data_IF_561538735710
#
_entry.id   IF_561538735710
#
_cell.length_a   1.000
_cell.length_b   1.000
_cell.length_c   1.000
_cell.angle_alpha   90.00
_cell.angle_beta   90.00
_cell.angle_gamma   90.00
#
_symmetry.space_group_name_H-M   'P 1'
#
loop_
_entity.id
_entity.type
_entity.pdbx_description
1 polymer ?
#
# COMPACT_ATOMS: atom_id res chain seq x y z
N UNK A 1 61.90 -17.87 -34.35
CA UNK A 1 60.80 -16.58 -33.91
C UNK A 1 59.87 -17.79 -33.23
N UNK A 2 59.65 -17.62 -32.41
CA UNK A 2 58.97 -18.43 -30.87
C UNK A 2 57.68 -17.44 -31.12
N UNK A 3 56.09 -17.13 -31.14
CA UNK A 3 55.09 -16.57 -30.15
C UNK A 3 55.00 -17.02 -29.47
N UNK A 4 54.84 -16.79 -27.94
CA UNK A 4 54.73 -16.91 -26.97
C UNK A 4 52.89 -16.31 -26.47
N UNK A 5 52.30 -17.21 -26.63
CA UNK A 5 50.71 -16.43 -26.21
C UNK A 5 50.19 -16.97 -24.80
N UNK A 6 50.24 -15.24 -24.18
CA UNK A 6 49.97 -15.18 -22.85
C UNK A 6 48.40 -15.22 -22.80
N UNK A 7 48.16 -16.32 -22.20
CA UNK A 7 46.36 -16.28 -21.84
C UNK A 7 46.22 -15.47 -20.54
N UNK A 8 45.23 -14.93 -20.75
CA UNK A 8 45.05 -13.79 -19.56
C UNK A 8 43.87 -14.59 -18.69
N UNK A 9 43.85 -15.31 -17.67
CA UNK A 9 42.64 -16.43 -16.93
C UNK A 9 42.12 -14.97 -16.39
N UNK A 10 40.36 -14.38 -16.83
CA UNK A 10 39.90 -14.11 -15.73
C UNK A 10 39.32 -14.69 -14.40
N UNK A 11 39.54 -14.20 -13.71
CA UNK A 11 39.04 -15.19 -12.20
C UNK A 11 37.54 -14.50 -11.61
N UNK A 12 36.59 -14.88 -12.25
CA UNK A 12 35.65 -14.79 -11.82
C UNK A 12 35.43 -14.88 -10.40
N UNK A 13 35.42 -13.70 -9.65
CA UNK A 13 35.53 -13.53 -8.15
C UNK A 13 33.75 -13.88 -8.01
N UNK A 14 33.68 -14.82 -7.51
CA UNK A 14 31.79 -14.93 -6.41
C UNK A 14 32.29 -14.73 -5.73
N UNK A 15 31.23 -13.48 -5.07
CA UNK A 15 31.27 -12.80 -3.82
C UNK A 15 30.37 -13.84 -3.09
N UNK A 16 31.06 -14.24 -1.88
CA UNK A 16 30.56 -14.57 -0.61
C UNK A 16 29.24 -13.79 0.03
N UNK A 17 28.32 -14.71 0.00
CA UNK A 17 26.88 -14.21 0.76
C UNK A 17 27.50 -13.76 2.15
N UNK A 18 26.72 -12.35 2.22
CA UNK A 18 26.82 -11.45 3.19
C UNK A 18 26.14 -12.52 4.39
N UNK A 19 26.33 -12.56 5.35
CA UNK A 19 25.80 -13.13 6.32
C UNK A 19 25.10 -12.20 6.79
N UNK A 20 23.72 -11.73 6.40
CA UNK A 20 22.83 -11.08 7.33
C UNK A 20 23.25 -10.68 8.36
N UNK A 21 23.22 -9.49 9.16
CA UNK A 21 22.83 -9.12 11.19
C UNK A 21 21.72 -10.08 11.69
N UNK A 22 21.49 -10.36 12.32
CA UNK A 22 20.48 -10.97 13.24
C UNK A 22 19.78 -9.67 13.01
N UNK A 23 18.24 -9.63 13.11
CA UNK A 23 17.02 -8.53 13.85
C UNK A 23 17.59 -8.21 15.01
N UNK A 24 17.46 -6.45 15.18
CA UNK A 24 17.39 -5.62 16.28
C UNK A 24 16.37 -6.32 17.29
N UNK A 25 16.15 -6.57 18.60
CA UNK A 25 14.94 -6.84 19.19
C UNK A 25 14.15 -6.33 20.37
N UNK A 26 13.32 -5.79 20.75
CA UNK A 26 13.18 -5.31 22.86
C UNK A 26 11.98 -5.85 22.56
N UNK A 27 11.29 -5.60 24.12
CA UNK A 27 10.23 -5.50 24.51
C UNK A 27 9.57 -3.92 24.39
N UNK A 28 8.91 -3.89 24.04
CA UNK A 28 8.03 -2.40 23.78
C UNK A 28 7.43 -2.03 25.28
N UNK A 29 8.15 -1.43 26.00
CA UNK A 29 7.81 -0.80 27.22
C UNK A 29 6.26 -0.63 27.78
N UNK A 30 5.84 0.05 27.17
CA UNK A 30 4.47 0.49 27.26
C UNK A 30 3.30 -0.70 26.57
N UNK A 31 3.41 -1.29 25.76
CA UNK A 31 2.61 -2.26 25.38
C UNK A 31 2.98 -3.95 25.83
N UNK A 32 4.44 -3.97 25.95
CA UNK A 32 4.95 -5.51 26.47
C UNK A 32 4.90 -6.41 24.90
N UNK A 33 4.58 -6.10 23.64
CA UNK A 33 5.13 -6.96 22.58
C UNK A 33 6.66 -6.76 22.31
N UNK A 34 6.91 -8.05 21.64
CA UNK A 34 8.09 -7.59 21.17
C UNK A 34 8.32 -7.34 19.86
N UNK A 35 9.08 -6.53 19.57
CA UNK A 35 9.24 -5.67 18.64
C UNK A 35 10.60 -5.93 17.80
N UNK A 36 10.88 -6.22 16.46
CA UNK A 36 11.95 -6.98 15.94
C UNK A 36 12.16 -5.12 14.77
N UNK A 37 14.22 -4.56 14.90
CA UNK A 37 14.29 -4.32 13.53
C UNK A 37 14.84 -4.44 12.63
N UNK A 38 14.23 -5.17 11.82
CA UNK A 38 14.12 -5.87 10.14
C UNK A 38 15.30 -5.07 9.66
N UNK A 39 14.98 -4.09 9.15
CA UNK A 39 16.10 -3.51 8.37
C UNK A 39 16.16 -1.49 8.55
N UNK A 40 17.16 -1.20 8.64
CA UNK A 40 17.82 0.04 8.89
C UNK A 40 18.66 0.65 7.46
N UNK A 41 18.46 -0.39 6.68
CA UNK A 41 19.48 0.24 5.64
C UNK A 41 19.09 1.35 4.60
N UNK A 42 19.98 2.61 3.90
CA UNK A 42 19.27 3.54 3.60
C UNK A 42 18.38 3.03 2.06
N UNK A 43 17.40 4.02 1.76
CA UNK A 43 16.26 3.68 1.16
C UNK A 43 15.37 2.53 1.46
N UNK A 44 15.35 2.07 2.11
CA UNK A 44 14.25 0.71 2.87
C UNK A 44 13.04 0.82 2.89
N UNK A 45 12.27 0.64 2.01
CA UNK A 45 10.80 0.56 1.78
C UNK A 45 10.16 -0.76 2.05
N UNK A 46 9.16 -1.21 2.75
CA UNK A 46 8.26 -1.43 2.78
C UNK A 46 7.30 -1.32 2.38
N UNK A 47 6.54 -2.70 1.05
CA UNK A 47 5.43 -1.76 0.22
C UNK A 47 4.44 -1.21 0.93
N UNK A 48 3.76 -0.63 -0.18
CA UNK A 48 2.18 0.35 0.35
C UNK A 48 1.51 -0.91 0.90
N UNK A 49 1.01 -0.66 1.94
CA UNK A 49 -0.08 -1.68 2.55
C UNK A 49 -0.99 -2.52 1.98
N UNK A 50 -2.07 -3.08 1.07
CA UNK A 50 -2.29 -3.07 0.14
C UNK A 50 -1.55 -3.94 -1.25
N UNK A 51 -0.16 -3.72 -1.23
CA UNK A 51 0.95 -5.15 -2.19
C UNK A 51 0.84 -5.80 -1.77
N UNK A 52 1.33 -7.03 -2.69
CA UNK A 52 1.93 -8.13 -1.84
C UNK A 52 3.14 -8.23 -2.06
N UNK A 53 3.79 -8.49 -0.72
CA UNK A 53 4.90 -7.81 -0.44
C UNK A 53 5.75 -9.27 -0.23
N UNK A 54 5.05 -10.64 -0.42
CA UNK A 54 5.18 -11.95 0.20
C UNK A 54 5.49 -12.99 -1.19
N UNK A 55 6.58 -14.13 -1.30
CA UNK A 55 6.59 -15.33 -2.01
C UNK A 55 5.50 -16.14 -1.63
N UNK A 56 4.38 -16.97 -2.83
CA UNK A 56 3.29 -17.53 -2.74
C UNK A 56 3.23 -18.87 -1.23
N UNK A 57 4.61 -19.23 -1.23
CA UNK A 57 4.37 -19.70 0.20
C UNK A 57 4.94 -19.33 1.84
N UNK A 58 4.65 -17.62 1.57
CA UNK A 58 4.70 -17.05 2.67
C UNK A 58 6.63 -17.37 3.14
N UNK A 59 7.34 -18.05 2.84
CA UNK A 59 8.46 -18.31 3.45
C UNK A 59 9.26 -16.86 3.41
N UNK A 60 9.21 -15.84 2.07
CA UNK A 60 10.16 -14.37 1.96
C UNK A 60 9.19 -13.33 1.94
N UNK A 61 9.84 -12.15 2.05
CA UNK A 61 9.38 -11.01 1.83
C UNK A 61 10.09 -9.79 1.50
N UNK A 62 9.66 -9.32 0.27
CA UNK A 62 10.64 -8.42 -0.51
C UNK A 62 10.29 -6.98 0.15
N UNK A 63 11.62 -6.40 -0.28
CA UNK A 63 11.56 -4.90 0.01
C UNK A 63 12.48 -4.15 -0.79
N UNK A 64 12.50 -2.97 -0.50
CA UNK A 64 12.95 -1.87 -1.72
C UNK A 64 13.90 -1.39 -0.50
N UNK A 65 15.22 -1.06 -1.40
CA UNK A 65 16.37 -0.73 -0.36
C UNK A 65 17.11 0.19 -1.42
N UNK A 66 17.80 1.30 -1.12
CA UNK A 66 18.67 2.53 -1.85
C UNK A 66 19.66 1.56 -3.02
N UNK A 67 20.06 0.66 -2.69
CA UNK A 67 20.95 -0.73 -3.42
C UNK A 67 20.10 -1.16 -4.20
N UNK A 68 18.83 -1.29 -3.94
CA UNK A 68 17.91 -2.32 -5.23
C UNK A 68 16.76 -3.32 -4.14
N UNK A 69 16.98 -4.13 -4.37
CA UNK A 69 15.68 -5.46 -3.74
C UNK A 69 16.34 -6.33 -3.30
N UNK A 70 15.70 -6.39 -1.72
CA UNK A 70 16.34 -7.10 -0.41
C UNK A 70 15.14 -8.55 -0.25
N UNK A 71 15.61 -9.12 0.40
CA UNK A 71 14.47 -9.93 1.06
C UNK A 71 14.98 -10.19 2.36
N UNK A 72 13.27 -10.95 3.19
CA UNK A 72 13.95 -11.12 4.59
C UNK A 72 13.24 -12.43 5.04
N UNK A 73 13.90 -13.47 5.08
CA UNK A 73 12.82 -14.95 5.74
C UNK A 73 11.96 -14.60 6.63
N UNK A 74 10.91 -15.22 6.83
CA UNK A 74 9.66 -14.80 7.21
C UNK A 74 9.75 -15.37 9.02
N UNK A 75 10.64 -16.92 8.68
CA UNK A 75 10.72 -17.05 9.70
C UNK A 75 12.27 -17.16 11.14
N UNK A 76 13.36 -16.04 10.54
CA UNK A 76 14.23 -15.87 10.90
C UNK A 76 14.32 -14.37 11.16
N UNK A 77 13.85 -13.73 9.92
CA UNK A 77 13.73 -12.23 9.61
C UNK A 77 15.46 -12.06 9.45
N UNK A 78 16.00 -12.75 8.91
CA UNK A 78 17.26 -12.31 8.11
C UNK A 78 17.16 -12.31 6.79
N UNK A 79 17.86 -11.29 6.80
CA UNK A 79 17.82 -10.22 5.14
C UNK A 79 19.24 -10.88 4.37
N UNK A 80 18.96 -10.68 3.27
CA UNK A 80 20.07 -10.62 2.27
C UNK A 80 19.51 -9.85 0.77
N UNK A 81 20.28 -9.46 0.54
CA UNK A 81 19.80 -8.48 -1.12
C UNK A 81 19.50 -9.61 -2.23
N UNK A 82 18.02 -9.27 -2.71
CA UNK A 82 18.22 -10.57 -3.82
C UNK A 82 18.91 -9.51 -5.50
N UNK A 83 18.75 -8.00 -5.83
CA UNK A 83 18.95 -7.34 -6.91
C UNK A 83 20.10 -6.48 -6.14
N UNK A 84 21.39 -6.46 -6.54
CA UNK A 84 21.96 -5.02 -6.19
C UNK A 84 22.02 -4.45 -7.77
N UNK A 85 20.75 -3.37 -8.08
CA UNK A 85 20.48 -2.60 -9.07
C UNK A 85 19.91 -1.32 -8.89
N UNK A 86 20.35 -0.43 -7.96
CA UNK A 86 20.16 0.94 -7.93
C UNK A 86 19.52 1.70 -9.17
N UNK A 87 18.34 2.16 -8.61
CA UNK A 87 17.27 3.04 -9.46
C UNK A 87 15.87 1.69 -9.77
N UNK A 88 16.40 0.41 -9.50
CA UNK A 88 15.15 -0.43 -9.51
C UNK A 88 13.86 -0.03 -8.55
N UNK A 89 12.88 0.16 -9.12
CA UNK A 89 11.63 0.46 -8.29
C UNK A 89 10.89 -0.70 -8.10
N UNK A 90 10.56 -1.44 -6.67
CA UNK A 90 10.37 -2.51 -6.29
C UNK A 90 8.59 -2.33 -6.44
N UNK A 91 7.93 -3.32 -7.76
CA UNK A 91 6.32 -2.66 -7.03
C UNK A 91 6.15 -3.90 -6.47
N UNK A 92 5.75 -5.41 -6.79
CA UNK A 92 5.22 -6.20 -5.61
C UNK A 92 5.75 -7.45 -5.61
N UNK A 93 5.56 -8.58 -5.48
CA UNK A 93 5.86 -10.06 -5.17
C UNK A 93 4.37 -10.89 -6.10
N UNK A 94 5.06 -11.65 -6.77
CA UNK A 94 4.10 -12.85 -7.87
C UNK A 94 3.37 -13.27 -6.45
N UNK A 95 2.04 -13.76 -6.80
CA UNK A 95 0.77 -14.50 -5.94
C UNK A 95 1.15 -15.60 -6.00
N UNK A 96 1.80 -16.74 -7.64
CA UNK A 96 1.48 -17.93 -8.01
C UNK A 96 2.81 -18.23 -7.95
N UNK A 97 4.06 -17.31 -8.50
CA UNK A 97 5.15 -17.41 -8.79
C UNK A 97 5.93 -16.61 -7.56
N UNK A 98 7.49 -17.61 -7.41
CA UNK A 98 8.59 -16.73 -6.82
C UNK A 98 9.63 -15.80 -7.12
N UNK A 99 8.44 -14.86 -7.96
CA UNK A 99 8.82 -13.40 -8.79
C UNK A 99 8.64 -12.00 -7.85
N UNK A 100 9.76 -11.53 -8.25
CA UNK A 100 9.51 -9.71 -7.78
C UNK A 100 9.73 -9.33 -8.90
N UNK A 101 8.18 -8.22 -9.17
CA UNK A 101 7.81 -7.49 -10.42
C UNK A 101 8.73 -5.94 -9.99
N UNK A 102 9.48 -5.57 -10.61
CA UNK A 102 9.90 -4.36 -10.26
C UNK A 102 10.33 -3.25 -11.45
N UNK A 103 10.27 -2.07 -11.63
CA UNK A 103 10.23 -1.10 -13.05
C UNK A 103 11.71 -0.57 -12.86
N UNK A 104 12.30 0.71 -14.05
CA UNK A 104 13.04 1.18 -14.20
C UNK A 104 12.85 2.45 -15.16
N UNK A 105 12.97 3.56 -14.83
CA UNK A 105 13.08 4.90 -15.72
C UNK A 105 14.38 4.78 -16.53
N UNK A 106 13.92 5.12 -17.79
CA UNK A 106 15.00 5.60 -18.59
C UNK A 106 15.75 6.88 -18.16
N UNK A 107 16.66 7.12 -17.98
CA UNK A 107 18.06 8.09 -17.74
C UNK A 107 17.86 8.75 -19.21
N UNK A 108 17.22 9.77 -18.98
CA UNK A 108 17.67 10.98 -20.09
C UNK A 108 15.95 11.51 -20.83
N UNK A 109 16.01 12.71 -21.34
CA UNK A 109 14.80 13.40 -22.08
C UNK A 109 13.41 13.07 -21.98
N UNK A 110 13.08 14.05 -22.34
CA UNK A 110 11.31 14.62 -22.84
C UNK A 110 10.66 12.78 -23.33
N UNK A 111 11.50 12.09 -23.76
CA UNK A 111 11.32 10.51 -23.95
C UNK A 111 11.03 8.86 -23.27
N UNK A 112 11.32 9.54 -22.14
CA UNK A 112 11.68 9.26 -20.75
C UNK A 112 10.52 7.77 -21.04
N UNK A 113 10.89 6.49 -21.21
CA UNK A 113 10.14 5.54 -20.69
C UNK A 113 10.27 4.83 -19.74
N UNK A 114 9.07 3.97 -19.11
CA UNK A 114 9.30 3.03 -17.62
C UNK A 114 9.65 1.30 -18.52
N UNK A 115 10.63 0.90 -18.37
CA UNK A 115 10.87 -0.16 -18.59
C UNK A 115 10.27 -1.65 -16.97
N UNK A 116 9.57 -2.29 -17.36
CA UNK A 116 9.07 -3.31 -16.39
C UNK A 116 9.78 -4.52 -16.66
N UNK A 117 10.23 -5.04 -15.31
CA UNK A 117 10.46 -6.50 -15.13
C UNK A 117 10.40 -7.09 -14.64
N UNK A 118 10.75 -8.56 -14.47
CA UNK A 118 10.78 -9.65 -13.21
C UNK A 118 11.88 -10.51 -13.50
N UNK A 119 11.72 -10.31 -11.61
CA UNK A 119 13.27 -11.38 -11.02
C UNK A 119 12.76 -12.67 -10.84
N UNK A 120 13.29 -13.73 -10.76
CA UNK A 120 13.33 -14.75 -10.31
C UNK A 120 13.77 -15.07 -9.08
N UNK A 121 13.14 -14.59 -7.43
CA UNK A 121 13.65 -14.58 -6.69
C UNK A 121 14.70 -15.65 -6.13
N UNK A 122 14.65 -16.74 -6.49
CA UNK A 122 15.61 -17.55 -6.04
C UNK A 122 16.93 -18.12 -6.27
N UNK A 123 17.04 -17.37 -7.97
CA UNK A 123 18.14 -17.89 -8.80
C UNK A 123 18.38 -15.89 -9.09
N UNK A 124 17.84 -14.75 -9.04
CA UNK A 124 18.04 -13.73 -9.34
C UNK A 124 18.00 -13.04 -10.89
N UNK A 125 17.06 -14.43 -11.71
CA UNK A 125 17.65 -14.11 -12.99
C UNK A 125 16.25 -13.11 -13.69
N UNK A 126 16.84 -12.01 -14.39
CA UNK A 126 15.89 -10.88 -14.62
C UNK A 126 15.60 -11.36 -16.42
N UNK A 127 13.54 -10.53 -16.33
CA UNK A 127 13.56 -10.56 -18.07
C UNK A 127 12.79 -9.11 -17.90
N UNK A 128 13.02 -8.70 -19.21
CA UNK A 128 12.20 -7.65 -19.05
C UNK A 128 10.83 -8.15 -19.63
N UNK A 129 9.67 -7.34 -19.29
CA UNK A 129 8.03 -7.87 -19.57
C UNK A 129 7.47 -7.02 -20.84
N UNK A 130 7.44 -5.46 -19.97
CA UNK A 130 7.69 -4.19 -21.18
C UNK A 130 7.76 -3.01 -21.17
N UNK A 131 7.83 -2.01 -21.92
CA UNK A 131 7.82 -0.78 -21.84
C UNK A 131 6.57 0.16 -21.94
N UNK A 132 6.70 0.68 -21.47
CA UNK A 132 5.19 1.91 -21.14
C UNK A 132 5.89 3.63 -21.31
N UNK A 133 4.55 4.18 -21.45
CA UNK A 133 5.80 5.86 -21.66
C UNK A 133 5.67 6.00 -20.36
N UNK A 134 6.72 7.40 -20.27
CA UNK A 134 7.03 8.28 -19.10
C UNK A 134 5.40 8.79 -18.62
N UNK A 135 5.32 8.42 -16.87
CA UNK A 135 3.90 9.05 -16.08
C UNK A 135 2.92 7.98 -15.93
N UNK A 136 3.76 6.86 -16.88
CA UNK A 136 3.08 5.48 -16.55
C UNK A 136 2.98 4.84 -14.83
N UNK A 137 2.49 3.98 -14.14
CA UNK A 137 2.24 3.23 -12.94
C UNK A 137 2.12 2.15 -12.82
N UNK A 138 2.32 1.09 -12.31
CA UNK A 138 1.81 -0.33 -12.68
C UNK A 138 1.88 -0.28 -11.07
N UNK A 139 0.34 -1.01 -10.39
CA UNK A 139 -0.42 -0.81 -9.29
C UNK A 139 -0.55 -2.29 -8.82
N UNK A 140 -0.63 -3.28 -9.81
CA UNK A 140 -1.23 -4.42 -9.17
C UNK A 140 -0.93 -5.57 -10.12
N UNK A 141 -1.00 -6.72 -10.10
CA UNK A 141 -1.02 -8.05 -10.66
C UNK A 141 -2.29 -9.43 -10.82
N UNK A 142 -2.64 -9.51 -11.58
CA UNK A 142 -3.92 -10.26 -11.15
C UNK A 142 -3.73 -11.75 -10.37
N UNK A 143 -4.82 -12.40 -9.94
CA UNK A 143 -4.83 -13.94 -9.12
C UNK A 143 -3.96 -14.20 -10.20
N UNK A 144 -4.11 -14.94 -11.07
CA UNK A 144 -3.51 -15.98 -12.21
C UNK A 144 -2.11 -15.47 -12.77
N UNK A 145 -1.05 -14.13 -12.35
CA UNK A 145 -0.49 -13.74 -12.62
C UNK A 145 -0.08 -13.67 -14.32
N UNK A 146 -1.22 -13.17 -15.07
CA UNK A 146 -1.38 -13.12 -16.60
C UNK A 146 -1.25 -11.56 -16.95
N UNK A 147 -1.61 -10.86 -15.94
CA UNK A 147 -2.13 -9.92 -16.49
C UNK A 147 -1.48 -8.73 -15.04
N UNK A 148 -0.78 -7.60 -15.95
CA UNK A 148 -0.27 -5.98 -14.54
C UNK A 148 -1.58 -5.24 -15.21
N UNK A 149 -2.09 -4.98 -14.02
CA UNK A 149 -2.65 -3.40 -14.42
C UNK A 149 -1.99 -2.12 -14.31
N UNK A 150 -2.08 -0.69 -14.55
CA UNK A 150 -1.23 0.50 -14.41
C UNK A 150 -2.37 1.66 -15.22
N UNK A 151 -1.33 2.78 -14.87
CA UNK A 151 -2.27 3.68 -15.11
C UNK A 151 -1.77 4.63 -15.70
N UNK A 152 -2.28 6.09 -16.87
CA UNK A 152 -0.62 6.66 -17.25
C UNK A 152 -2.11 7.89 -17.24
N UNK A 153 -1.34 9.52 -16.89
CA UNK A 153 -1.89 10.27 -17.36
C UNK A 153 -1.48 11.17 -18.73
N UNK A 154 -1.89 11.46 -19.14
CA UNK A 154 -1.68 12.37 -20.45
C UNK A 154 -0.69 13.66 -20.39
N UNK A 155 -0.49 14.12 -19.57
CA UNK A 155 0.13 15.03 -18.75
C UNK A 155 0.54 15.35 -17.23
N UNK A 156 1.35 15.83 -16.92
CA UNK A 156 1.73 15.74 -15.40
C UNK A 156 0.88 17.20 -15.10
N UNK A 157 0.68 17.40 -13.53
CA UNK A 157 -0.10 18.34 -12.73
C UNK A 157 1.13 19.23 -12.18
N UNK A 158 1.64 20.40 -12.54
CA UNK A 158 1.71 21.25 -11.82
C UNK A 158 1.65 21.08 -10.57
N UNK A 159 3.04 21.19 -9.68
CA UNK A 159 2.69 21.47 -8.46
C UNK A 159 2.17 22.69 -8.09
N UNK A 160 1.72 22.92 -6.65
CA UNK A 160 1.07 24.42 -6.54
C UNK A 160 2.09 25.19 -6.50
N UNK A 161 1.77 26.69 -6.53
CA UNK A 161 2.24 27.48 -6.53
C UNK A 161 3.64 27.36 -5.13
N UNK A 162 3.28 27.38 -4.70
CA UNK A 162 3.95 27.16 -2.69
C UNK A 162 4.32 25.63 -2.61
N UNK A 163 4.10 24.71 -3.19
CA UNK A 163 4.65 23.32 -3.02
C UNK A 163 6.30 23.52 -2.80
N UNK A 164 6.74 22.95 -1.72
CA UNK A 164 8.17 22.43 -1.74
C UNK A 164 8.90 21.48 -2.03
N UNK A 165 8.12 20.96 -3.20
CA UNK A 165 8.66 19.64 -3.70
C UNK A 165 8.98 18.29 -2.95
N UNK A 166 10.17 17.54 -2.69
CA UNK A 166 9.81 16.31 -2.26
C UNK A 166 10.87 16.36 -0.69
N UNK A 167 9.79 15.84 0.28
CA UNK A 167 10.18 15.23 1.20
C UNK A 167 11.50 15.04 1.13
N UNK A 168 12.77 15.13 1.45
CA UNK A 168 13.86 14.28 1.24
C UNK A 168 14.61 12.93 2.45
N UNK A 169 13.81 13.41 3.61
CA UNK A 169 13.22 12.31 4.83
C UNK A 169 12.61 11.61 4.33
N UNK A 170 11.21 11.71 4.15
CA UNK A 170 10.04 10.69 4.09
C UNK A 170 10.10 10.33 2.34
N UNK A 171 10.63 10.98 1.44
CA UNK A 171 10.40 10.66 -0.38
C UNK A 171 9.05 10.79 -0.17
N UNK A 172 8.11 11.26 0.35
CA UNK A 172 7.06 11.84 -0.21
C UNK A 172 7.18 13.45 -0.90
N UNK A 173 6.00 13.89 -1.27
CA UNK A 173 5.63 14.69 -2.34
C UNK A 173 5.22 16.05 -1.40
N UNK A 174 5.77 16.98 -1.04
CA UNK A 174 5.21 17.93 0.08
C UNK A 174 4.29 19.05 -0.44
N UNK A 175 3.10 18.54 0.01
CA UNK A 175 1.97 19.88 -0.31
C UNK A 175 2.32 21.09 0.38
N UNK A 176 2.48 22.13 -0.05
CA UNK A 176 2.15 23.67 0.51
C UNK A 176 1.48 24.58 -0.39
N UNK A 177 0.55 25.12 0.35
CA UNK A 177 -0.90 26.03 0.24
C UNK A 177 -0.89 27.01 1.43
N UNK A 178 -1.55 28.27 0.42
CA UNK A 178 -2.07 29.26 1.78
C UNK A 178 -3.64 29.82 2.05
N UNK A 179 -4.06 29.89 2.50
CA UNK A 179 -5.18 30.17 3.56
C UNK A 179 -5.44 31.80 2.53
N UNK A 180 -6.53 32.24 1.71
CA UNK A 180 -6.84 33.73 1.24
C UNK A 180 -6.09 34.43 1.94
N UNK A 181 -6.25 34.29 3.62
CA UNK A 181 -6.02 35.26 4.59
C UNK A 181 -3.95 35.19 4.72
N UNK A 182 -2.94 34.79 4.10
CA UNK A 182 -1.73 34.28 3.76
C UNK A 182 -0.80 33.42 4.71
N UNK A 183 -1.80 32.66 5.86
CA UNK A 183 -1.57 32.00 6.78
C UNK A 183 -1.20 30.88 5.51
N UNK A 184 -0.30 29.92 6.11
CA UNK A 184 0.32 28.58 5.59
C UNK A 184 -1.06 27.34 6.05
N UNK A 185 -1.40 26.39 5.22
CA UNK A 185 -2.33 25.46 5.50
C UNK A 185 -1.62 24.20 6.16
N UNK A 186 -1.70 22.86 6.94
CA UNK A 186 -1.53 22.10 6.88
C UNK A 186 -1.21 21.08 6.37
N UNK A 187 -0.56 20.38 5.53
CA UNK A 187 -0.51 19.13 4.91
C UNK A 187 -1.73 18.31 4.42
N UNK A 188 -2.86 18.33 5.48
CA UNK A 188 -3.98 17.16 5.31
C UNK A 188 -4.97 18.77 4.38
N UNK A 189 -5.08 19.70 4.96
CA UNK A 189 -5.81 20.99 4.10
C UNK A 189 -5.35 21.00 2.27
N UNK A 190 -3.83 21.37 2.60
CA UNK A 190 -2.86 21.56 1.63
C UNK A 190 -3.28 20.79 0.49
N UNK A 191 -3.38 19.21 0.64
CA UNK A 191 -3.79 18.36 0.08
C UNK A 191 -5.02 18.23 -0.66
N UNK A 192 -6.01 18.36 0.39
CA UNK A 192 -7.10 18.99 -0.55
C UNK A 192 -7.90 20.21 -1.33
N UNK A 193 -6.66 20.82 -1.16
CA UNK A 193 -6.72 22.01 -2.18
C UNK A 193 -5.91 21.51 -3.16
N UNK A 194 -5.23 21.16 -3.62
CA UNK A 194 -4.17 20.10 -4.69
C UNK A 194 -5.48 19.09 -5.32
N UNK A 195 -6.16 18.25 -4.41
CA UNK A 195 -7.25 17.90 -5.04
C UNK A 195 -8.19 18.03 -5.71
N UNK A 196 -8.94 19.38 -5.74
CA UNK A 196 -9.47 20.10 -5.68
C UNK A 196 -8.90 20.76 -7.56
N UNK A 197 -7.49 21.22 -7.47
CA UNK A 197 -7.34 21.97 -8.39
C UNK A 197 -6.84 20.89 -9.40
N UNK A 198 -7.02 19.73 -9.33
CA UNK A 198 -6.37 18.54 -10.32
C UNK A 198 -7.93 17.92 -10.62
N UNK A 199 -8.82 18.06 -9.96
CA UNK A 199 -9.96 17.52 -10.29
C UNK A 199 -10.78 18.38 -11.36
N UNK A 200 -10.62 19.98 -11.27
CA UNK A 200 -10.82 21.05 -12.23
C UNK A 200 -10.01 20.88 -13.30
N UNK A 201 -8.53 20.86 -13.63
CA UNK A 201 -7.77 20.20 -14.68
C UNK A 201 -8.48 19.54 -15.41
N UNK A 202 -9.10 18.64 -15.02
CA UNK A 202 -9.76 17.62 -16.10
C UNK A 202 -8.58 16.90 -17.12
N UNK A 203 -7.42 16.17 -16.52
CA UNK A 203 -6.20 15.96 -17.20
C UNK A 203 -6.93 14.35 -17.74
N UNK A 204 -6.91 13.94 -18.83
CA UNK A 204 -7.02 12.75 -19.26
C UNK A 204 -6.03 11.52 -18.86
N UNK A 205 -6.86 10.49 -18.04
CA UNK A 205 -6.15 9.35 -17.75
C UNK A 205 -6.82 7.92 -18.00
N UNK A 206 -5.79 6.93 -18.29
CA UNK A 206 -6.33 5.70 -18.54
C UNK A 206 -5.84 5.12 -17.83
N UNK A 207 -6.70 4.21 -17.67
CA UNK A 207 -6.48 2.38 -16.56
C UNK A 207 -6.11 1.66 -18.03
N UNK A 208 -5.03 0.84 -18.02
CA UNK A 208 -4.80 -0.45 -19.13
C UNK A 208 -4.15 -1.74 -18.43
N UNK A 209 -4.23 -2.58 -19.05
CA UNK A 209 -3.73 -3.69 -18.59
C UNK A 209 -2.70 -4.52 -19.21
N UNK A 210 -1.42 -5.17 -19.26
CA UNK A 210 -0.19 -5.88 -19.71
C UNK A 210 0.04 -6.99 -19.14
N UNK A 211 -0.10 -7.43 -20.15
CA UNK A 211 -0.17 -9.06 -20.42
C UNK A 211 1.83 -9.84 -20.55
N UNK A 212 1.60 -10.13 -19.21
CA UNK A 212 2.95 -10.60 -18.47
C UNK A 212 3.63 -11.49 -19.20
N UNK A 213 3.34 -12.29 -20.17
CA UNK A 213 4.27 -12.72 -20.76
C UNK A 213 4.39 -12.09 -22.79
N UNK A 214 3.39 -11.80 -23.04
CA UNK A 214 3.60 -10.97 -24.60
C UNK A 214 4.23 -9.45 -24.15
N UNK A 215 4.17 -8.75 -23.13
CA UNK A 215 4.27 -7.06 -23.08
C UNK A 215 2.79 -6.42 -23.60
N UNK A 216 2.08 -7.00 -24.30
CA UNK A 216 0.99 -6.72 -24.89
C UNK A 216 -0.14 -5.77 -23.85
N UNK A 217 -0.10 -4.33 -23.92
CA UNK A 217 -0.92 -3.50 -23.21
C UNK A 217 -2.08 -3.04 -24.48
N UNK A 218 -3.24 -3.07 -23.38
CA UNK A 218 -4.97 -3.24 -23.63
C UNK A 218 -5.42 -2.28 -22.55
N UNK A 219 -5.94 -1.27 -23.43
CA UNK A 219 -6.53 0.04 -22.69
C UNK A 219 -7.94 -0.52 -21.81
N UNK A 220 -8.58 -0.16 -20.61
CA UNK A 220 -9.45 -0.93 -19.66
C UNK A 220 -10.62 0.08 -19.89
N UNK A 221 -10.05 1.59 -19.59
CA UNK A 221 -10.99 2.62 -19.29
C UNK A 221 -10.52 4.15 -19.74
N UNK A 222 -11.09 4.97 -19.47
CA UNK A 222 -10.41 6.58 -20.22
C UNK A 222 -11.46 7.04 -19.14
N UNK A 223 -10.98 8.19 -18.88
CA UNK A 223 -11.35 9.23 -17.18
C UNK A 223 -10.69 10.56 -17.62
N UNK A 224 -11.48 11.41 -16.84
CA UNK A 224 -10.65 12.81 -16.90
C UNK A 224 -10.62 13.00 -15.24
N UNK A 225 -11.41 11.96 -14.52
CA UNK A 225 -10.88 12.31 -13.26
C UNK A 225 -9.29 11.46 -12.63
N UNK A 226 -9.03 11.76 -11.40
CA UNK A 226 -7.40 10.71 -10.90
C UNK A 226 -7.72 9.72 -10.71
N UNK A 227 -7.71 8.55 -11.93
CA UNK A 227 -7.54 7.38 -11.71
C UNK A 227 -6.52 6.36 -11.04
N UNK A 228 -6.60 5.90 -9.93
CA UNK A 228 -5.81 5.47 -8.98
C UNK A 228 -5.74 4.75 -7.87
N UNK A 229 -4.81 4.06 -7.42
CA UNK A 229 -4.68 3.08 -6.29
C UNK A 229 -5.54 1.66 -7.10
N UNK A 230 -5.43 1.52 -7.92
CA UNK A 230 -5.51 0.07 -8.46
C UNK A 230 -5.40 -1.36 -8.22
N UNK A 231 -6.48 -1.97 -7.73
CA UNK A 231 -6.09 -3.39 -7.28
C UNK A 231 -6.70 -4.60 -7.66
N UNK A 232 -5.98 -5.67 -8.60
CA UNK A 232 -6.77 -6.61 -8.79
C UNK A 232 -7.52 -7.58 -7.50
N UNK A 233 -8.45 -8.01 -8.01
CA UNK A 233 -9.22 -8.73 -7.02
C UNK A 233 -8.12 -10.18 -6.73
N UNK A 234 -7.74 -10.68 -5.68
CA UNK A 234 -7.04 -12.19 -4.69
C UNK A 234 -7.46 -12.92 -5.56
N UNK A 235 -8.74 -13.19 -5.91
CA UNK A 235 -9.31 -14.61 -6.35
C UNK A 235 -10.11 -14.45 -7.83
N UNK A 236 -10.14 -13.31 -8.16
CA UNK A 236 -10.59 -12.97 -9.57
C UNK A 236 -10.14 -11.95 -10.64
N UNK A 237 -9.36 -13.07 -11.18
CA UNK A 237 -8.12 -11.99 -12.26
C UNK A 237 -8.70 -11.28 -13.51
N UNK A 238 -10.14 -11.15 -13.27
CA UNK A 238 -10.46 -10.22 -14.25
C UNK A 238 -11.02 -9.04 -13.52
N UNK A 239 -11.13 -9.22 -12.42
CA UNK A 239 -11.83 -8.15 -11.17
C UNK A 239 -10.89 -7.18 -10.94
N UNK A 240 -10.99 -5.58 -11.23
CA UNK A 240 -10.46 -4.57 -10.53
C UNK A 240 -10.90 -3.90 -10.15
N UNK A 241 -10.79 -3.12 -8.94
CA UNK A 241 -10.63 -2.26 -8.23
C UNK A 241 -9.84 -1.25 -8.63
N UNK A 242 -10.60 0.36 -8.31
CA UNK A 242 -9.42 1.30 -8.21
C UNK A 242 -10.48 2.21 -7.97
N UNK A 243 -9.48 3.59 -7.77
CA UNK A 243 -9.94 4.70 -7.31
C UNK A 243 -10.28 6.07 -8.00
N UNK A 244 -11.08 6.91 -8.02
CA UNK A 244 -11.19 7.82 -8.37
C UNK A 244 -10.46 8.74 -7.08
N UNK A 245 -9.45 9.56 -7.42
CA UNK A 245 -9.00 10.14 -6.40
C UNK A 245 -9.49 11.55 -6.25
N UNK A 246 -10.09 12.59 -5.60
CA UNK A 246 -10.33 13.63 -5.69
C UNK A 246 -10.30 14.66 -4.54
N UNK A 247 -10.97 15.23 -4.47
CA UNK A 247 -12.28 15.71 -3.16
C UNK A 247 -12.99 14.92 -2.80
N UNK A 248 -12.85 14.36 -1.67
CA UNK A 248 -13.67 12.69 -1.69
C UNK A 248 -15.01 13.40 -1.48
N UNK A 249 -15.38 14.39 -0.69
CA UNK A 249 -16.96 15.24 -0.10
C UNK A 249 -17.26 15.34 -2.02
N UNK A 250 -16.45 15.52 -3.56
CA UNK A 250 -16.98 15.89 -4.72
C UNK A 250 -17.03 15.04 -5.91
N UNK A 251 -16.39 13.35 -5.08
CA UNK A 251 -16.16 12.16 -6.10
C UNK A 251 -16.66 11.03 -5.39
N UNK A 252 -17.07 10.15 -6.00
CA UNK A 252 -17.57 8.51 -5.55
C UNK A 252 -16.13 7.95 -5.89
N UNK A 253 -15.78 7.70 -4.67
CA UNK A 253 -14.03 7.15 -4.86
C UNK A 253 -13.70 5.99 -5.51
N UNK A 254 -14.77 4.88 -4.94
CA UNK A 254 -13.74 3.43 -5.16
C UNK A 254 -15.25 2.47 -5.86
N UNK A 255 -14.69 2.17 -6.73
CA UNK A 255 -15.52 1.28 -8.09
C UNK A 255 -14.21 0.39 -8.32
N UNK A 256 -15.43 -0.92 -8.78
CA UNK A 256 -15.25 -2.11 -9.90
C UNK A 256 -15.27 -2.20 -11.28
N UNK A 257 -14.19 -2.95 -11.93
CA UNK A 257 -14.28 -2.71 -13.37
C UNK A 257 -13.97 -4.31 -13.57
N UNK A 258 -14.67 -5.00 -15.00
CA UNK A 258 -13.84 -5.71 -15.32
C UNK A 258 -12.92 -5.46 -16.48
N UNK A 259 -11.34 -6.61 -17.16
CA UNK A 259 -10.53 -5.74 -17.37
C UNK A 259 -11.02 -5.67 -18.84
N UNK A 260 -11.73 -5.67 -19.41
CA UNK A 260 -12.87 -5.93 -20.63
C UNK A 260 -13.29 -4.51 -20.65
N UNK A 261 -13.62 -3.60 -19.81
CA UNK A 261 -14.02 -2.62 -19.45
C UNK A 261 -15.47 -2.31 -19.34
N UNK A 262 -16.14 -3.33 -19.02
CA UNK A 262 -17.38 -4.13 -19.07
C UNK A 262 -17.71 -3.96 -17.13
N UNK A 263 -19.08 -3.83 -16.66
CA UNK A 263 -19.65 -4.09 -15.46
C UNK A 263 -18.82 -2.95 -14.50
N UNK A 264 -18.69 -1.58 -14.78
CA UNK A 264 -18.46 -1.05 -14.18
C UNK A 264 -19.35 -0.90 -12.83
N UNK A 265 -18.68 -0.65 -11.49
CA UNK A 265 -19.83 -0.93 -10.20
C UNK A 265 -19.48 0.27 -9.41
N UNK A 266 -20.20 1.11 -8.79
CA UNK A 266 -19.76 1.86 -7.33
C UNK A 266 -19.89 0.76 -6.21
N UNK A 267 -18.52 1.19 -5.45
CA UNK A 267 -18.91 0.26 -4.15
C UNK A 267 -19.22 0.79 -2.94
N UNK A 268 -18.96 2.54 -3.18
CA UNK A 268 -19.78 3.18 -2.16
C UNK A 268 -20.59 4.44 -2.28
N UNK A 269 -21.50 4.62 -2.21
CA UNK A 269 -22.28 6.22 -2.67
C UNK A 269 -22.43 6.58 -1.17
N UNK A 270 -22.15 7.94 -0.89
CA UNK A 270 -21.99 8.99 -0.42
C UNK A 270 -23.80 9.18 0.20
N UNK A 271 -23.87 9.64 1.65
CA UNK A 271 -25.20 9.39 1.99
C UNK A 271 -25.49 10.80 2.44
N UNK A 272 -24.33 11.63 2.76
CA UNK A 272 -24.25 12.82 3.67
C UNK A 272 -23.33 13.66 2.96
N UNK A 273 -23.10 15.04 3.30
CA UNK A 273 -22.10 15.89 2.18
C UNK A 273 -21.02 15.62 3.29
N UNK A 274 -19.83 15.86 2.89
CA UNK A 274 -17.75 15.58 3.70
C UNK A 274 -18.27 13.90 4.17
N UNK A 275 -19.25 13.08 3.51
CA UNK A 275 -18.59 11.79 4.18
C UNK A 275 -17.43 11.37 3.04
N UNK A 276 -16.71 10.84 3.60
CA UNK A 276 -15.10 10.51 2.97
C UNK A 276 -14.79 9.17 3.12
N UNK A 277 -14.91 8.23 1.90
CA UNK A 277 -13.97 6.76 2.05
C UNK A 277 -12.54 7.15 1.19
N UNK A 278 -12.11 5.97 2.08
CA UNK A 278 -10.58 6.14 1.23
C UNK A 278 -9.79 4.96 1.81
N UNK A 279 -8.50 4.82 1.43
CA UNK A 279 -7.57 3.56 1.67
C UNK A 279 -8.36 2.24 1.78
N UNK A 280 -8.98 1.86 0.14
CA UNK A 280 -9.27 0.67 0.03
C UNK A 280 -8.25 -0.78 -0.35
N UNK A 281 -9.11 -1.35 0.46
CA UNK A 281 -8.28 -2.58 0.16
C UNK A 281 -9.14 -4.08 -0.07
N UNK A 282 -8.59 -5.07 -0.98
CA UNK A 282 -9.45 -6.43 -0.61
C UNK A 282 -9.42 -7.20 0.49
N UNK A 283 -10.17 -8.07 0.94
CA UNK A 283 -10.16 -9.05 1.51
C UNK A 283 -9.15 -10.35 1.08
N UNK A 284 -8.38 -10.90 1.59
CA UNK A 284 -7.61 -12.03 1.04
C UNK A 284 -8.73 -12.96 0.43
N UNK A 285 -9.71 -13.23 0.46
CA UNK A 285 -10.73 -14.34 -0.10
C UNK A 285 -11.75 -13.54 -1.33
N UNK A 286 -10.84 -11.99 -1.91
CA UNK A 286 -11.83 -11.77 -2.78
C UNK A 286 -13.34 -11.08 -2.47
N UNK A 287 -13.84 -11.33 -1.32
CA UNK A 287 -15.14 -10.79 -1.00
C UNK A 287 -15.60 -9.74 -0.76
N UNK A 288 -14.66 -9.39 0.43
CA UNK A 288 -15.02 -7.93 0.87
C UNK A 288 -13.72 -6.80 0.11
N UNK A 289 -14.53 -5.90 -0.29
CA UNK A 289 -13.46 -4.55 0.02
C UNK A 289 -13.76 -4.00 1.17
N UNK A 290 -12.39 -3.47 2.07
CA UNK A 290 -12.36 -2.72 2.92
C UNK A 290 -11.88 -1.40 2.90
N UNK A 291 -12.68 -0.08 3.38
CA UNK A 291 -12.51 1.47 2.95
C UNK A 291 -12.29 1.73 4.53
N UNK A 292 -11.33 2.91 4.75
CA UNK A 292 -11.55 4.15 5.75
C UNK A 292 -13.00 4.77 5.35
N UNK A 293 -13.78 4.80 6.57
CA UNK A 293 -15.00 5.75 5.90
C UNK A 293 -15.10 7.12 7.07
N UNK A 294 -15.28 7.77 7.16
CA UNK A 294 -15.57 9.24 7.91
C UNK A 294 -17.16 9.57 7.61
N UNK A 295 -17.87 10.02 9.10
CA UNK A 295 -19.47 10.13 8.51
C UNK A 295 -19.87 10.72 9.69
N UNK A 296 -19.22 12.75 9.29
CA UNK A 296 -18.92 13.18 7.83
C UNK A 296 -17.14 13.40 8.17
N UNK A 297 -16.32 13.87 7.79
CA UNK A 297 -15.30 14.14 7.61
C UNK A 297 -14.71 14.43 8.94
N UNK A 298 -13.85 13.68 9.36
CA UNK A 298 -12.72 13.88 10.70
C UNK A 298 -13.90 14.00 11.75
N UNK A 299 -15.15 13.12 12.22
CA UNK A 299 -16.24 13.36 13.68
C UNK A 299 -16.14 12.17 13.78
N UNK A 300 -16.87 11.14 12.72
CA UNK A 300 -17.17 9.78 12.96
C UNK A 300 -16.39 8.98 12.01
N UNK A 301 -16.05 7.49 12.57
CA UNK A 301 -14.91 6.88 12.09
C UNK A 301 -15.08 5.36 11.93
N UNK A 302 -14.94 4.60 10.92
CA UNK A 302 -15.49 3.26 10.45
C UNK A 302 -14.14 2.55 9.81
N UNK A 303 -14.32 1.28 9.80
CA UNK A 303 -13.69 0.21 8.89
C UNK A 303 -15.02 -0.23 8.20
N UNK A 304 -15.06 0.03 7.05
CA UNK A 304 -16.63 -0.35 6.39
C UNK A 304 -16.04 -1.38 5.09
N UNK A 305 -16.88 -2.45 5.35
CA UNK A 305 -16.86 -3.18 4.13
C UNK A 305 -17.80 -3.55 3.23
N UNK A 306 -17.42 -3.69 2.15
CA UNK A 306 -18.56 -4.08 1.10
C UNK A 306 -18.30 -5.60 0.27
N UNK A 307 -19.45 -6.60 0.30
CA UNK A 307 -19.24 -7.87 -0.27
C UNK A 307 -19.78 -7.38 -1.77
N UNK A 308 -18.59 -7.66 -2.42
CA UNK A 308 -19.02 -7.95 -4.18
C UNK A 308 -19.85 -8.44 -4.57
N UNK A 309 -20.25 -9.70 -4.39
CA UNK A 309 -21.70 -10.98 -4.42
C UNK A 309 -22.52 -10.09 -4.16
N UNK A 310 -23.23 -9.92 -3.45
CA UNK A 310 -24.08 -9.60 -2.95
C UNK A 310 -24.71 -8.00 -2.08
N UNK A 311 -23.54 -7.45 -2.17
CA UNK A 311 -23.50 -5.62 -2.20
C UNK A 311 -23.95 -5.33 -0.69
N UNK A 312 -23.42 -6.68 -0.04
CA UNK A 312 -23.93 -6.03 1.77
C UNK A 312 -22.57 -5.60 2.38
N UNK A 313 -23.59 -4.57 3.12
CA UNK A 313 -22.29 -3.86 4.02
C UNK A 313 -22.25 -4.03 5.53
N UNK A 314 -21.03 -3.67 5.91
CA UNK A 314 -20.53 -4.53 7.17
C UNK A 314 -19.65 -2.81 7.79
N UNK A 315 -19.40 -2.59 8.69
CA UNK A 315 -19.22 -0.89 9.14
C UNK A 315 -18.88 -1.45 10.75
N UNK A 316 -17.69 -1.50 10.74
CA UNK A 316 -17.01 -1.54 12.18
C UNK A 316 -16.40 -0.17 12.55
N UNK A 317 -17.29 0.91 13.70
CA UNK A 317 -16.99 1.95 14.47
C UNK A 317 -15.30 2.09 15.44
N UNK A 318 -14.69 2.68 14.79
CA UNK A 318 -13.59 2.73 15.62
C UNK A 318 -13.90 4.50 16.72
N UNK A 319 -13.19 4.45 17.62
CA UNK A 319 -13.02 5.61 18.40
C UNK A 319 -11.85 6.84 18.03
N UNK A 320 -12.10 7.90 18.20
CA UNK A 320 -10.97 8.62 17.30
C UNK A 320 -9.88 8.35 17.49
N UNK A 321 -9.07 7.83 18.57
CA UNK A 321 -7.89 7.63 18.73
C UNK A 321 -7.32 6.30 18.06
N UNK A 322 -8.37 5.85 17.82
CA UNK A 322 -8.04 4.21 17.38
C UNK A 322 -8.12 4.29 15.27
N UNK A 323 -8.52 5.78 14.86
CA UNK A 323 -8.68 6.19 13.76
C UNK A 323 -6.93 5.69 13.09
N UNK A 324 -7.09 5.13 12.12
CA UNK A 324 -5.69 4.98 11.26
C UNK A 324 -5.22 5.21 9.73
N UNK A 325 -4.39 5.26 9.55
CA UNK A 325 -4.01 6.03 8.16
C UNK A 325 -4.20 5.02 7.23
N UNK A 326 -4.15 3.67 7.39
CA UNK A 326 -3.91 2.66 7.04
C UNK A 326 -4.67 1.08 7.67
N UNK A 327 -5.52 0.17 7.02
CA UNK A 327 -5.88 -0.48 7.76
C UNK A 327 -5.32 -2.00 6.71
N UNK A 328 -5.48 -3.23 7.67
CA UNK A 328 -4.91 -4.63 6.76
C UNK A 328 -5.86 -5.42 7.75
N UNK A 329 -6.48 -6.73 6.91
CA UNK A 329 -7.14 -7.59 7.54
C UNK A 329 -6.15 -9.21 7.37
N UNK A 330 -6.04 -9.97 8.59
CA UNK A 330 -5.31 -11.21 8.69
C UNK A 330 -5.89 -11.84 7.52
N UNK A 331 -5.19 -13.02 7.10
CA UNK A 331 -5.26 -14.29 6.35
C UNK A 331 -6.92 -14.77 6.67
N UNK A 332 -6.81 -15.00 7.86
CA UNK A 332 -8.41 -15.74 8.61
C UNK A 332 -8.75 -14.47 8.28
N UNK A 333 -8.77 -13.38 8.27
CA UNK A 333 -9.81 -12.55 8.29
C UNK A 333 -10.83 -12.32 9.78
N UNK A 334 -9.70 -12.57 10.92
CA UNK A 334 -10.35 -12.60 12.19
C UNK A 334 -10.24 -11.13 12.99
N UNK A 335 -8.82 -10.64 12.41
CA UNK A 335 -8.40 -9.86 13.16
C UNK A 335 -7.73 -8.46 12.36
N UNK A 336 -7.77 -7.14 12.59
CA UNK A 336 -7.61 -6.40 11.66
C UNK A 336 -6.48 -5.25 12.19
N UNK A 337 -6.01 -4.88 11.37
CA UNK A 337 -4.32 -3.80 11.73
C UNK A 337 -4.75 -2.38 11.19
N UNK A 338 -4.26 -1.63 11.96
CA UNK A 338 -4.77 -0.26 11.64
C UNK A 338 -2.85 0.54 12.85
N UNK A 339 -2.18 1.43 11.93
CA UNK A 339 -1.26 2.15 11.55
C UNK A 339 -0.86 3.41 12.46
N UNK A 340 -2.17 3.83 12.90
CA UNK A 340 -2.38 4.74 13.80
C UNK A 340 -2.71 6.76 12.98
N UNK A 341 -2.10 7.75 13.75
CA UNK A 341 -2.56 8.55 13.30
C UNK A 341 -2.00 10.05 14.47
N UNK A 342 -1.51 10.91 13.83
CA UNK A 342 -1.24 12.30 14.87
C UNK A 342 -2.10 12.99 15.12
N UNK A 343 -1.82 14.23 16.15
CA UNK A 343 -3.15 14.86 16.05
C UNK A 343 -2.93 16.17 14.97
N UNK A 344 -2.62 16.24 14.30
CA UNK A 344 -2.19 17.36 12.70
C UNK A 344 -3.40 16.24 11.45
N UNK A 345 -3.64 14.90 11.73
CA UNK A 345 -4.17 14.21 10.70
C UNK A 345 -5.98 14.50 10.74
N UNK A 346 -6.61 13.79 9.96
CA UNK A 346 -8.14 14.23 10.06
C UNK A 346 -8.61 14.43 11.59
N UNK A 347 -8.54 13.13 11.92
CA UNK A 347 -9.17 12.64 13.15
C UNK A 347 -9.10 13.73 14.31
N UNK A 348 -7.93 14.11 14.45
CA UNK A 348 -6.87 14.62 15.25
C UNK A 348 -6.84 14.45 16.75
N UNK A 349 -6.58 13.55 16.65
CA UNK A 349 -6.74 12.27 17.59
C UNK A 349 -5.61 12.62 18.60
N UNK A 350 -5.74 12.77 19.85
CA UNK A 350 -4.64 13.62 21.12
C UNK A 350 -3.90 12.05 21.45
N UNK A 351 -4.18 11.16 21.63
CA UNK A 351 -3.99 9.77 21.74
C UNK A 351 -3.44 8.38 20.47
N UNK A 352 -3.47 8.70 19.02
CA UNK A 352 -3.55 7.96 18.06
C UNK A 352 -2.49 7.69 17.55
N UNK A 353 -1.31 7.93 18.03
CA UNK A 353 0.07 6.96 17.91
C UNK A 353 0.36 5.97 18.74
N UNK A 354 -0.23 5.02 17.55
CA UNK A 354 -0.32 3.39 17.98
C UNK A 354 -0.30 2.47 16.74
N UNK A 355 0.51 1.25 17.12
CA UNK A 355 0.30 0.09 16.16
C UNK A 355 -0.87 -0.33 16.88
N UNK A 356 -2.09 -0.59 15.83
CA UNK A 356 -3.19 -1.55 16.46
C UNK A 356 -3.61 -2.72 15.81
N UNK A 357 -3.81 -3.67 16.56
CA UNK A 357 -4.26 -4.78 16.66
C UNK A 357 -6.13 -4.67 17.13
N UNK A 358 -6.94 -4.79 16.08
CA UNK A 358 -8.37 -4.87 16.15
C UNK A 358 -9.10 -6.49 15.71
N UNK A 359 -9.99 -6.61 17.09
CA UNK A 359 -10.56 -7.32 17.72
C UNK A 359 -12.40 -6.96 16.86
N UNK A 360 -12.94 -7.40 15.87
CA UNK A 360 -13.90 -7.24 15.22
C UNK A 360 -15.37 -7.77 16.36
N UNK A 361 -16.26 -6.77 16.77
CA UNK A 361 -17.58 -7.71 17.77
C UNK A 361 -18.41 -7.05 17.09
N UNK A 362 -19.59 -8.03 15.99
CA UNK A 362 -21.14 -8.09 16.11
C UNK A 362 -21.94 -7.38 17.13
N UNK A 363 -22.38 -5.97 16.87
CA UNK A 363 -23.46 -5.80 17.61
C UNK A 363 -24.72 -7.17 17.56
N UNK A 364 -24.98 -7.47 18.81
CA UNK A 364 -25.83 -8.74 18.55
C UNK A 364 -27.36 -8.48 18.40
N UNK A 365 -27.75 -8.63 18.08
CA UNK A 365 -29.68 -9.06 18.01
C UNK A 365 -29.92 -9.59 19.35
N UNK A 366 -30.51 -9.14 20.31
CA UNK A 366 -30.76 -9.71 21.78
C UNK A 366 -32.01 -10.12 21.40
N UNK A 367 -33.28 -10.00 20.61
CA UNK A 367 -34.71 -10.43 20.49
C UNK A 367 -35.10 -11.23 19.24
N UNK A 368 -34.06 -11.09 18.52
CA UNK A 368 -34.25 -12.13 16.95
C UNK A 368 -35.14 -11.35 15.78
N UNK A 369 -35.63 -10.01 16.37
CA UNK A 369 -36.31 -9.16 15.79
C UNK A 369 -35.75 -8.38 14.81
N UNK A 370 -36.11 -8.66 13.53
CA UNK A 370 -35.09 -8.22 12.54
C UNK A 370 -36.32 -7.12 11.11
N UNK A 371 -36.10 -5.95 11.00
CA UNK A 371 -36.82 -5.65 10.08
C UNK A 371 -36.96 -6.10 9.11
N UNK A 372 -38.09 -5.73 7.98
CA UNK A 372 -38.23 -6.68 6.75
C UNK A 372 -37.54 -6.33 5.54
N UNK A 373 -36.74 -5.16 6.22
CA UNK A 373 -35.48 -4.23 5.05
C UNK A 373 -34.09 -5.18 5.46
N UNK A 374 -34.08 -5.35 6.28
CA UNK A 374 -32.71 -5.81 7.08
C UNK A 374 -31.44 -6.19 6.16
N UNK A 375 -31.86 -6.90 5.62
CA UNK A 375 -30.98 -7.36 4.29
C UNK A 375 -29.95 -6.82 3.17
N UNK A 376 -30.85 -4.87 3.48
CA UNK A 376 -30.62 -3.93 2.79
C UNK A 376 -29.62 -2.99 3.57
N UNK A 377 -29.99 -3.30 4.78
CA UNK A 377 -29.11 -2.15 5.47
C UNK A 377 -27.98 -2.94 6.50
N UNK A 378 -26.86 -1.65 6.77
CA UNK A 378 -25.74 -2.06 7.14
C UNK A 378 -26.06 -2.70 8.32
N UNK A 379 -24.83 -3.91 8.30
CA UNK A 379 -24.35 -4.50 9.62
C UNK A 379 -23.21 -3.68 10.23
N UNK A 380 -23.92 -3.35 11.38
CA UNK A 380 -22.90 -2.51 12.56
C UNK A 380 -22.16 -3.68 13.38
N UNK A 381 -21.21 -3.25 13.71
CA UNK A 381 -19.85 -3.63 14.99
C UNK A 381 -19.15 -2.51 15.39
N UNK A 382 -18.48 -3.14 16.06
CA UNK A 382 -17.56 -2.33 16.59
C UNK A 382 -16.16 -3.34 17.08
N UNK A 383 -15.36 -2.55 17.45
CA UNK A 383 -13.46 -3.17 17.75
C UNK A 383 -13.40 -3.14 18.96
N UNK A 384 -12.53 -3.83 19.40
CA UNK A 384 -11.81 -3.99 20.88
C UNK A 384 -10.04 -3.84 20.20
N UNK A 385 -9.80 -2.47 20.36
CA UNK A 385 -8.28 -2.26 19.90
C UNK A 385 -7.41 -2.27 21.12
N UNK A 386 -6.49 -3.36 20.73
CA UNK A 386 -5.16 -3.18 21.40
C UNK A 386 -4.09 -2.57 21.07
N UNK A 387 -3.25 -2.41 21.76
CA UNK A 387 -2.10 -1.16 21.42
C UNK A 387 -0.75 -2.56 21.64
N UNK A 388 -0.42 -2.13 20.10
CA UNK A 388 0.92 -3.07 20.22
C UNK A 388 2.27 -2.45 19.97
N UNK A 389 2.34 -1.39 19.56
CA UNK A 389 3.58 -0.52 19.55
C UNK A 389 3.54 0.87 19.94
N UNK A 390 4.44 1.05 21.02
CA UNK A 390 4.50 2.96 21.19
C UNK A 390 4.81 3.60 19.65
N UNK A 391 3.90 4.34 19.29
CA UNK A 391 4.35 5.14 18.34
C UNK A 391 4.48 7.07 18.33
N UNK A 392 4.82 6.76 19.41
CA UNK A 392 5.08 8.67 19.90
C UNK A 392 5.97 9.14 19.42
N UNK A 393 6.88 8.81 19.23
CA UNK A 393 8.48 9.43 18.37
C UNK A 393 7.89 9.26 16.90
N UNK A 394 7.00 8.88 16.06
CA UNK A 394 6.86 8.54 14.69
C UNK A 394 6.20 10.18 14.31
N UNK A 395 7.08 10.57 13.15
CA UNK A 395 6.47 11.49 12.54
C UNK A 395 5.88 10.59 11.06
N UNK A 396 4.30 11.10 11.27
CA UNK A 396 3.64 10.55 10.31
C UNK A 396 3.90 11.00 8.90
N UNK A 397 4.72 12.22 8.48
CA UNK A 397 5.07 12.06 7.01
C UNK A 397 5.52 10.59 6.24
N UNK A 398 6.04 10.13 7.43
CA UNK A 398 6.35 8.89 7.28
C UNK A 398 5.29 7.56 7.09
N UNK A 399 4.48 7.29 6.31
CA UNK A 399 3.26 6.23 6.91
C UNK A 399 3.69 4.88 6.71
N UNK A 400 3.31 4.68 7.99
CA UNK A 400 4.27 3.28 8.54
C UNK A 400 3.30 1.50 7.75
N UNK A 401 2.29 1.74 7.09
CA UNK A 401 1.91 1.26 6.31
C UNK A 401 1.62 -0.54 6.86
N UNK A 402 1.46 -0.48 7.84
CA UNK A 402 0.98 -1.83 8.51
C UNK A 402 0.39 -3.22 7.47
N UNK A 403 1.25 -4.43 7.55
CA UNK A 403 0.48 -5.39 7.31
C UNK A 403 0.89 -6.61 7.65
N UNK A 404 -0.09 -7.43 8.07
CA UNK A 404 -0.23 -8.89 8.49
C UNK A 404 1.40 -9.66 7.70
N UNK A 405 1.91 -10.56 8.39
CA UNK A 405 2.63 -12.04 7.87
C UNK A 405 1.70 -12.86 7.47
N UNK A 406 2.20 -13.54 6.76
CA UNK A 406 1.44 -14.63 5.78
C UNK A 406 0.79 -15.84 7.15
N UNK A 407 1.41 -16.11 7.96
CA UNK A 407 1.22 -16.73 9.50
C UNK A 407 0.49 -16.35 10.79
N UNK A 408 0.23 -14.88 10.31
CA UNK A 408 -0.68 -14.38 11.01
C UNK A 408 -0.07 -13.75 12.58
N UNK A 409 1.11 -13.94 12.88
CA UNK A 409 1.87 -13.95 13.94
C UNK A 409 2.62 -12.53 14.48
N UNK A 410 2.87 -12.10 13.03
CA UNK A 410 3.19 -10.63 12.97
C UNK A 410 2.69 -9.53 12.16
N UNK A 411 2.89 -8.21 12.62
CA UNK A 411 2.89 -7.07 11.89
C UNK A 411 3.62 -6.17 11.65
N UNK A 412 3.99 -6.16 9.82
CA UNK A 412 4.96 -5.63 9.54
C UNK A 412 5.07 -4.08 8.94
N UNK A 413 5.91 -3.23 9.28
CA UNK A 413 5.69 -1.92 8.96
C UNK A 413 7.04 -1.29 9.19
N UNK A 414 6.77 -0.15 8.47
CA UNK A 414 7.90 1.27 8.34
C UNK A 414 8.19 2.34 9.56
N UNK A 415 9.22 2.49 10.54
CA UNK A 415 8.83 3.70 10.95
C UNK A 415 9.74 4.35 11.44
N UNK A 416 9.55 5.79 11.54
CA UNK A 416 11.09 6.44 11.89
C UNK A 416 11.34 6.93 13.41
N UNK A 417 10.75 5.94 14.34
CA UNK A 417 10.83 6.35 15.82
C UNK A 417 11.90 6.17 16.66
N UNK A 418 12.78 5.62 15.83
CA UNK A 418 14.56 5.35 16.46
C UNK A 418 14.90 6.72 15.62
N UNK A 419 14.68 8.22 14.80
CA UNK A 419 15.19 9.28 14.38
C UNK A 419 15.64 8.63 12.93
N UNK A 420 15.29 7.99 12.59
CA UNK A 420 15.39 7.21 10.99
C UNK A 420 14.53 5.99 10.25
N UNK A 421 14.59 6.50 9.15
CA UNK A 421 13.74 5.31 8.45
C UNK A 421 13.96 3.64 8.71
N UNK A 422 13.04 2.73 9.18
CA UNK A 422 13.43 1.53 8.87
C UNK A 422 12.27 0.52 9.33
N UNK A 423 12.01 -0.40 8.62
CA UNK A 423 11.50 -1.43 8.61
C UNK A 423 11.37 -2.46 9.77
N UNK A 424 10.23 -2.71 10.93
CA UNK A 424 9.83 -3.36 11.66
C UNK A 424 8.54 -4.35 11.55
N UNK A 425 8.77 -4.99 12.53
CA UNK A 425 7.61 -6.29 13.10
C UNK A 425 7.67 -6.57 14.29
N UNK A 426 6.67 -6.07 15.02
CA UNK A 426 5.81 -6.68 16.00
C UNK A 426 5.16 -7.68 16.03
N UNK A 427 5.48 -8.66 17.18
CA UNK A 427 5.02 -9.72 17.45
C UNK A 427 3.36 -9.69 17.60
N UNK A 428 2.30 -10.13 17.56
CA UNK A 428 0.57 -9.93 17.92
C UNK A 428 0.47 -10.47 19.32
N UNK A 429 1.08 -11.99 19.19
CA UNK A 429 0.80 -12.60 20.58
C UNK A 429 1.92 -12.03 21.74
N UNK A 430 1.47 -11.90 22.92
CA UNK A 430 2.29 -11.33 24.11
C UNK A 430 3.18 -12.56 24.35
N UNK A 431 4.63 -11.81 25.17
CA UNK A 431 5.41 -12.99 25.55
C UNK A 431 4.64 -13.88 26.05
N UNK A 432 5.17 -15.09 26.28
CA UNK A 432 4.91 -16.09 27.80
C UNK A 432 6.12 -15.60 28.61
N UNK A 433 5.16 -15.03 29.65
CA UNK A 433 5.90 -14.69 30.74
C UNK A 433 6.60 -16.10 31.33
#
# INVERSE_FOLDING_TARGET
MRNSVFGLSIALAVAAPSIAAAPTSWIDAKTGHKVLRLSDAPGNYALYFNYNAYTPQGDLMIFQTADGISVADTKTWAVRSLLHRPGAHLLFAGHKTRTAYFSEQARGGDDATITIFAADIDTAKVRRIAVVPKGSRIDTLNADETLLAGQVASRDMPLQPNAAGVDIKTGQTAYAANWPDGRPMVYADAKEFRLNQRLDAKIPMEIFTIDVTTGQRRSVVKATDWLNHLQFSPTDPTLLMYCHEGPWHRVDRIWTIRTDGSQMTKVHTRTMNMEIAGHEFWSPDGKTIWYDLQTPRGEDFWLAGYDVATAKRRWYHLDRNEWSVHYNVSADRTLFSGDGGDSEMVAHAPDGKWMYLFHPKPVPDVAGIRADNADSLIEAGTFAAEKLVDMGKQDYKLEPNARFSPDGKWLIFRANIEGKAAIYAVEIAMPRS
#
